data_IF_313167903822
#
_entry.id   IF_313167903822
#
_cell.length_a   1.000
_cell.length_b   1.000
_cell.length_c   1.000
_cell.angle_alpha   90.00
_cell.angle_beta   90.00
_cell.angle_gamma   90.00
#
_symmetry.space_group_name_H-M   'P 1'
#
loop_
_entity.id
_entity.type
_entity.pdbx_description
1 polymer ?
#
# COMPACT_ATOMS: atom_id res chain seq x y z
N UNK A 1 17.56 -9.77 13.10
CA UNK A 1 16.06 -9.50 13.09
C UNK A 1 16.05 -9.92 12.25
N UNK A 2 16.70 -10.43 10.76
CA UNK A 2 16.33 -11.17 9.51
C UNK A 2 15.33 -12.44 9.41
N UNK A 3 14.87 -13.08 10.41
CA UNK A 3 13.98 -13.86 10.32
C UNK A 3 12.76 -14.25 9.72
N UNK A 4 11.66 -12.99 10.50
CA UNK A 4 11.02 -12.29 10.31
C UNK A 4 10.30 -11.35 10.14
N UNK A 5 9.17 -10.71 9.80
CA UNK A 5 8.67 -9.18 9.62
C UNK A 5 8.83 -8.85 8.39
N UNK A 6 8.49 -7.69 8.38
CA UNK A 6 7.76 -6.76 6.65
C UNK A 6 8.75 -7.00 5.74
N UNK A 7 10.56 -6.28 6.47
CA UNK A 7 11.83 -6.25 5.77
C UNK A 7 12.21 -7.36 5.00
N UNK A 8 12.39 -8.43 5.66
CA UNK A 8 12.59 -9.93 5.17
C UNK A 8 11.56 -10.09 4.17
N UNK A 9 10.32 -9.83 4.29
CA UNK A 9 8.91 -10.64 3.14
C UNK A 9 9.12 -9.67 2.24
N UNK A 10 9.45 -8.66 2.23
CA UNK A 10 9.39 -7.47 1.21
C UNK A 10 10.67 -7.41 0.35
N UNK A 11 11.83 -8.15 0.81
CA UNK A 11 13.50 -8.03 -0.17
C UNK A 11 12.85 -9.52 -0.34
N UNK A 12 12.25 -10.69 0.23
CA UNK A 12 11.85 -12.44 -0.67
C UNK A 12 10.95 -11.86 -1.96
N UNK A 13 10.02 -11.07 -1.99
CA UNK A 13 9.38 -10.78 -2.75
C UNK A 13 10.11 -9.95 -3.91
N UNK A 14 10.96 -9.05 -3.84
CA UNK A 14 11.53 -8.45 -4.79
C UNK A 14 12.67 -9.19 -5.23
N UNK A 15 13.24 -9.98 -4.49
CA UNK A 15 14.41 -10.74 -4.80
C UNK A 15 13.72 -11.97 -6.14
N UNK A 16 12.59 -12.71 -5.52
CA UNK A 16 11.64 -13.40 -6.52
C UNK A 16 10.95 -12.78 -8.13
N UNK A 17 11.02 -11.51 -8.07
CA UNK A 17 10.70 -10.82 -9.17
C UNK A 17 11.89 -10.23 -10.07
N UNK A 18 12.67 -10.26 -9.72
CA UNK A 18 13.95 -9.91 -9.96
C UNK A 18 14.68 -11.28 -10.69
N UNK A 19 14.65 -12.39 -9.69
CA UNK A 19 15.08 -13.61 -10.52
C UNK A 19 14.41 -14.41 -11.41
N UNK A 20 12.97 -14.01 -10.99
CA UNK A 20 12.02 -14.98 -12.35
C UNK A 20 11.73 -14.06 -13.15
N UNK A 21 11.24 -12.62 -12.92
CA UNK A 21 11.23 -11.98 -13.82
C UNK A 21 11.58 -10.79 -14.70
N UNK A 22 12.87 -10.39 -14.05
CA UNK A 22 14.01 -9.37 -14.23
C UNK A 22 13.75 -8.46 -14.00
N UNK A 23 12.74 -8.05 -12.72
CA UNK A 23 11.71 -6.61 -12.80
C UNK A 23 13.05 -6.27 -11.53
N UNK A 24 13.33 -4.80 -11.89
CA UNK A 24 14.16 -4.04 -10.94
C UNK A 24 13.45 -3.27 -9.80
N UNK A 25 13.73 -3.07 -8.94
CA UNK A 25 13.09 -2.21 -7.87
C UNK A 25 12.71 -0.35 -8.76
N UNK A 26 13.47 -0.21 -8.85
CA UNK A 26 13.13 1.26 -10.13
C UNK A 26 12.33 1.49 -10.84
N UNK A 27 11.70 -0.05 -11.63
CA UNK A 27 10.49 0.08 -12.21
C UNK A 27 9.15 0.02 -11.66
N UNK A 28 9.03 -0.28 -10.16
CA UNK A 28 8.08 -0.42 -9.41
C UNK A 28 7.96 0.83 -8.46
N UNK A 29 8.71 1.59 -9.02
CA UNK A 29 8.47 3.29 -7.64
C UNK A 29 7.36 4.39 -9.02
N UNK A 30 6.48 4.78 -8.28
CA UNK A 30 5.60 5.86 -9.27
C UNK A 30 5.20 5.59 -10.20
N UNK A 31 4.07 4.26 -10.08
CA UNK A 31 3.26 3.57 -10.90
C UNK A 31 2.29 4.57 -10.88
N UNK A 32 1.55 4.93 -11.81
CA UNK A 32 0.57 5.16 -12.44
C UNK A 32 -0.65 4.31 -12.47
N UNK A 33 -0.35 2.82 -13.00
CA UNK A 33 -1.78 2.03 -13.06
C UNK A 33 -1.07 0.79 -12.45
N UNK A 34 -1.91 -0.07 -11.44
CA UNK A 34 -1.39 -1.12 -11.53
C UNK A 34 -0.89 -2.45 -12.24
N UNK A 35 -0.22 -3.20 -11.31
CA UNK A 35 0.96 -4.02 -12.20
C UNK A 35 1.06 -5.79 -11.56
N UNK A 36 0.05 -6.62 -12.25
CA UNK A 36 0.26 -7.93 -12.01
C UNK A 36 1.51 -8.93 -12.42
N UNK A 37 2.41 -9.80 -11.98
CA UNK A 37 3.63 -9.81 -12.40
C UNK A 37 3.80 -11.17 -11.60
N UNK A 38 3.34 -12.64 -12.65
CA UNK A 38 3.18 -13.62 -11.72
C UNK A 38 1.99 -13.57 -11.13
N UNK A 39 2.33 -13.87 -9.55
CA UNK A 39 1.54 -14.14 -8.65
C UNK A 39 1.38 -12.62 -7.91
N UNK A 40 1.94 -11.71 -8.11
CA UNK A 40 2.22 -10.75 -7.05
C UNK A 40 1.35 -9.49 -8.04
N UNK A 41 0.47 -8.76 -7.15
CA UNK A 41 -0.47 -7.89 -7.41
C UNK A 41 0.08 -6.20 -6.83
N UNK A 42 0.68 -5.46 -7.70
CA UNK A 42 1.46 -4.22 -7.21
C UNK A 42 0.41 -3.12 -7.43
N UNK A 43 0.21 -2.37 -6.45
CA UNK A 43 -0.38 -1.46 -6.01
C UNK A 43 0.05 0.18 -6.39
N UNK A 44 -0.19 1.16 -7.23
CA UNK A 44 -0.18 2.59 -7.11
C UNK A 44 -0.61 2.68 -5.66
N UNK A 45 -0.64 4.20 -5.31
CA UNK A 45 -0.93 4.70 -3.98
C UNK A 45 -2.13 5.20 -4.16
N UNK A 46 -2.53 5.34 -5.44
CA UNK A 46 -3.88 5.80 -5.31
C UNK A 46 -5.04 4.07 -5.61
N UNK A 47 -4.29 3.19 -5.97
CA UNK A 47 -4.74 1.72 -5.64
C UNK A 47 -5.02 1.31 -4.36
N UNK A 48 -3.87 1.42 -3.56
CA UNK A 48 -3.92 1.08 -1.94
C UNK A 48 -4.62 1.93 -0.80
N UNK A 49 -3.99 3.16 -1.23
CA UNK A 49 -4.39 3.98 0.01
C UNK A 49 -5.31 5.22 -1.21
N UNK A 50 -6.36 5.01 -1.44
CA UNK A 50 -6.98 6.53 -2.55
C UNK A 50 -7.26 7.52 -1.91
N UNK A 51 -7.52 7.74 -0.45
CA UNK A 51 -7.38 9.00 0.11
C UNK A 51 -6.41 9.54 0.18
N UNK A 52 -4.98 9.06 0.33
CA UNK A 52 -3.71 10.18 0.15
C UNK A 52 -3.45 10.59 -0.58
N UNK A 53 -4.01 11.61 -0.41
CA UNK A 53 -4.21 13.10 -1.80
C UNK A 53 -2.65 14.21 -1.66
N UNK A 54 -1.92 13.80 0.16
CA UNK A 54 -0.51 14.42 -0.27
C UNK A 54 0.44 13.71 -0.65
N UNK A 55 0.07 12.49 -0.86
CA UNK A 55 1.20 11.15 -1.61
C UNK A 55 1.07 11.61 -3.10
N UNK A 56 -0.01 12.22 -3.50
CA UNK A 56 -0.35 12.04 -5.08
C UNK A 56 -1.49 11.21 -5.80
N UNK A 57 -2.27 10.45 -4.23
CA UNK A 57 -3.78 9.74 -4.61
C UNK A 57 -4.93 10.76 -5.21
N UNK A 58 -5.35 9.54 -6.00
CA UNK A 58 -6.39 10.62 -7.15
C UNK A 58 -8.18 10.12 -6.82
N UNK A 59 -8.17 9.92 -5.33
CA UNK A 59 -9.55 10.16 -4.62
C UNK A 59 -10.71 8.56 -5.14
N UNK A 60 -11.81 8.58 -4.15
CA UNK A 60 -12.30 6.87 -4.51
C UNK A 60 -12.92 6.46 -5.89
N UNK A 61 -13.21 7.55 -6.70
CA UNK A 61 -13.94 7.27 -8.06
C UNK A 61 -12.78 7.49 -9.09
N UNK A 62 -11.23 7.12 -8.64
CA UNK A 62 -10.25 6.88 -9.74
C UNK A 62 -10.56 5.32 -10.00
N UNK A 63 -10.33 5.77 -11.33
CA UNK A 63 -10.09 3.90 -11.85
C UNK A 63 -8.82 2.66 -11.28
N UNK A 64 -8.33 3.84 -10.43
CA UNK A 64 -6.73 2.57 -9.90
C UNK A 64 -7.32 2.23 -8.10
N UNK A 65 -8.24 2.93 -8.27
CA UNK A 65 -9.09 2.55 -6.57
C UNK A 65 -9.69 1.03 -6.18
N UNK A 66 -8.69 0.54 -6.22
CA UNK A 66 -8.55 -0.62 -5.47
C UNK A 66 -9.24 -1.33 -3.93
N UNK A 67 -8.32 -0.39 -3.31
CA UNK A 67 -8.79 -0.76 -1.59
C UNK A 67 -9.33 1.06 -1.24
N UNK A 68 -10.13 0.36 -0.24
CA UNK A 68 -10.84 1.45 0.79
C UNK A 68 -10.52 0.81 2.13
N UNK A 69 -9.78 1.46 3.09
CA UNK A 69 -9.96 1.44 4.13
C UNK A 69 -11.26 1.87 4.98
N UNK A 70 -11.82 1.05 5.32
CA UNK A 70 -12.71 1.81 6.70
C UNK A 70 -12.88 1.48 7.96
N UNK A 71 -11.70 1.95 8.55
CA UNK A 71 -11.12 2.43 9.87
C UNK A 71 -12.42 2.66 10.57
N UNK A 72 -12.92 1.86 11.11
CA UNK A 72 -13.79 2.25 12.48
C UNK A 72 -13.46 2.75 13.69
N UNK A 73 -11.63 1.56 14.10
CA UNK A 73 -11.26 2.32 14.90
C UNK A 73 -12.01 1.51 16.75
N UNK A 74 -12.62 0.45 16.55
CA UNK A 74 -13.47 0.27 17.86
C UNK A 74 -12.27 -0.40 18.95
N UNK A 75 -11.18 -0.40 18.97
CA UNK A 75 -10.85 -0.58 19.74
C UNK A 75 -10.42 0.53 20.51
N UNK A 76 -10.12 2.01 20.33
CA UNK A 76 -10.67 3.04 21.06
C UNK A 76 -11.78 3.39 21.16
N UNK A 77 -11.66 3.45 22.95
CA UNK A 77 -12.89 3.54 23.69
C UNK A 77 -13.21 4.81 23.90
N UNK A 78 -14.41 5.16 23.44
CA UNK A 78 -15.23 6.34 23.83
C UNK A 78 -14.70 7.41 25.10
N UNK A 79 -13.46 7.74 24.98
CA UNK A 79 -13.49 8.30 26.11
C UNK A 79 -13.74 9.75 25.86
N UNK A 80 -14.33 10.66 26.70
CA UNK A 80 -15.32 11.82 26.44
C UNK A 80 -13.65 12.80 26.38
N UNK A 81 -13.99 13.34 24.54
CA UNK A 81 -12.81 14.17 24.44
C UNK A 81 -13.25 15.69 25.16
N UNK A 82 -12.18 15.86 25.96
CA UNK A 82 -11.89 16.89 26.97
C UNK A 82 -12.22 17.99 25.84
N UNK A 83 -13.13 18.91 25.39
CA UNK A 83 -13.37 19.91 24.78
C UNK A 83 -12.64 21.06 26.25
N UNK A 84 -11.59 21.89 25.56
CA UNK A 84 -12.08 22.89 26.82
C UNK A 84 -12.49 23.89 26.32
N UNK A 85 -13.83 24.29 26.40
CA UNK A 85 -14.55 25.47 26.68
C UNK A 85 -13.53 26.84 27.31
#
# INVERSE_FOLDING_TARGET
>A
MDWTGPGLWTDTVFDYLNETYHVQWPTLTKLNHTRLIGDVYILPVSGFQPSAYLLGAKGRDDPEARIWHYFRGSWKHDYPKITNS
#
